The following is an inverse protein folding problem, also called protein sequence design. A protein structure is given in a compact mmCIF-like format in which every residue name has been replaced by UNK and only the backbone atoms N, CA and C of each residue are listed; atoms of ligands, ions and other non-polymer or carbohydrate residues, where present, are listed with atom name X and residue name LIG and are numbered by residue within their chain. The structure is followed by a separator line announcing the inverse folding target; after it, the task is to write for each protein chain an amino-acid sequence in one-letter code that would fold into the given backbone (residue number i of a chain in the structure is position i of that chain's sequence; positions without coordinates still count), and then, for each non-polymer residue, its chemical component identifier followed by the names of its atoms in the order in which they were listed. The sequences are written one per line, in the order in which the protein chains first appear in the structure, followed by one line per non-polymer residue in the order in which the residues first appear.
data_IF_104708578748
#
_entry.id   IF_104708578748
#
_cell.length_a   1.000
_cell.length_b   1.000
_cell.length_c   1.000
_cell.angle_alpha   90.00
_cell.angle_beta   90.00
_cell.angle_gamma   90.00
#
_symmetry.space_group_name_H-M   'P 1'
#
loop_
_entity.id
_entity.type
_entity.pdbx_description
1 polymer ?
#
# COMPACT_ATOMS: atom_id res chain seq x y z
N UNK A 1 -0.90 13.02 13.53
CA UNK A 1 -0.81 12.15 14.81
C UNK A 1 -0.05 10.97 13.91
N UNK A 2 1.10 10.14 13.92
CA UNK A 2 1.69 10.13 13.11
C UNK A 2 1.88 8.75 13.31
N UNK A 3 1.44 7.66 11.90
CA UNK A 3 0.87 6.56 11.48
C UNK A 3 2.13 5.67 11.79
N UNK A 4 3.23 5.72 12.98
CA UNK A 4 4.32 4.86 13.52
C UNK A 4 4.21 4.08 14.74
N UNK A 5 2.54 3.22 14.25
CA UNK A 5 2.33 2.20 15.00
C UNK A 5 3.37 1.00 14.69
N UNK A 6 3.70 -0.10 15.75
CA UNK A 6 4.58 -1.28 15.43
C UNK A 6 4.00 -2.01 14.30
N UNK A 7 4.95 -1.71 12.66
CA UNK A 7 4.24 -2.23 11.49
C UNK A 7 5.84 -3.06 11.01
N UNK A 8 5.24 -4.01 10.66
CA UNK A 8 6.90 -4.79 9.76
C UNK A 8 7.12 -3.94 8.97
N UNK A 9 8.35 -3.64 8.59
CA UNK A 9 9.16 -3.12 7.53
C UNK A 9 8.68 -2.74 6.39
N UNK A 10 7.73 -4.17 5.87
CA UNK A 10 7.35 -4.44 4.59
C UNK A 10 5.96 -3.19 4.72
N UNK A 11 5.41 -3.12 5.95
CA UNK A 11 4.34 -2.09 6.12
C UNK A 11 4.76 -0.28 5.17
N UNK A 12 5.93 0.10 6.32
CA UNK A 12 6.62 0.90 5.27
C UNK A 12 7.20 0.98 4.47
N UNK A 13 7.94 -0.26 3.23
CA UNK A 13 7.94 -0.55 2.13
C UNK A 13 6.70 -0.36 1.37
N UNK A 14 5.47 -0.75 1.33
CA UNK A 14 4.46 -1.35 0.55
C UNK A 14 3.11 -0.04 1.04
N UNK A 15 4.18 0.93 1.54
CA UNK A 15 2.68 2.72 2.03
C UNK A 15 4.16 3.14 0.67
N UNK A 16 4.91 3.47 0.75
CA UNK A 16 6.44 3.59 -0.12
C UNK A 16 5.87 3.70 -1.47
N UNK A 17 6.18 2.26 -1.82
CA UNK A 17 5.85 1.84 -3.21
C UNK A 17 4.36 2.19 -4.10
N UNK A 18 3.24 2.19 -2.69
CA UNK A 18 2.23 2.38 -3.33
C UNK A 18 1.93 3.97 -3.50
N UNK A 19 2.80 4.70 -2.64
CA UNK A 19 2.63 6.08 -2.83
C UNK A 19 2.92 6.87 -3.76
N UNK A 20 4.61 6.48 -4.11
CA UNK A 20 5.42 6.73 -5.23
C UNK A 20 5.06 5.66 -6.79
N UNK A 21 3.42 4.70 -7.07
CA UNK A 21 3.83 4.08 -8.39
C UNK A 21 4.72 3.38 -8.68
N UNK A 22 5.61 3.14 -7.60
CA UNK A 22 6.77 2.12 -8.23
C UNK A 22 6.40 0.63 -9.35
N UNK A 23 6.86 0.21 -10.12
CA UNK A 23 6.67 -1.18 -10.99
C UNK A 23 6.91 -2.00 -10.40
N UNK A 24 6.25 -2.99 -10.74
CA UNK A 24 6.60 -4.60 -10.25
C UNK A 24 8.53 -4.79 -9.91
N UNK A 25 9.04 -4.20 -10.85
CA UNK A 25 10.41 -4.20 -10.84
C UNK A 25 10.78 -3.43 -10.11
N UNK A 26 10.90 -2.20 -9.59
CA UNK A 26 11.10 -1.26 -8.77
C UNK A 26 11.04 -1.95 -6.87
N UNK A 27 9.91 -2.41 -7.19
CA UNK A 27 9.58 -2.82 -5.78
C UNK A 27 10.36 -4.18 -5.46
N UNK A 28 10.53 -4.90 -6.44
CA UNK A 28 11.71 -6.17 -6.10
C UNK A 28 12.92 -5.49 -6.00
N UNK A 29 13.61 -4.53 -6.77
CA UNK A 29 14.67 -3.96 -6.81
C UNK A 29 14.41 -3.01 -4.77
N UNK A 30 13.53 -2.18 -4.56
CA UNK A 30 13.80 -2.06 -3.30
C UNK A 30 13.49 -3.27 -2.14
N UNK A 31 12.91 -4.14 -2.34
CA UNK A 31 12.71 -5.15 -0.89
C UNK A 31 14.34 -5.98 -1.58
N UNK A 32 14.85 -6.19 -2.34
CA UNK A 32 16.17 -6.95 -2.08
C UNK A 32 17.37 -6.10 -1.71
N UNK A 33 17.35 -4.56 -2.19
CA UNK A 33 18.11 -3.51 -1.75
C UNK A 33 17.91 -3.91 0.22
N UNK A 34 16.65 -3.61 0.29
CA UNK A 34 16.25 -3.50 1.72
C UNK A 34 16.73 -4.78 2.89
N UNK A 35 16.65 -6.39 1.66
CA UNK A 35 16.51 -7.55 2.77
C UNK A 35 18.45 -7.89 2.60
N UNK A 36 19.24 -7.05 1.80
CA UNK A 36 20.61 -7.88 1.36
C UNK A 36 20.47 -8.72 0.55
N UNK A 37 19.35 -8.91 0.23
CA UNK A 37 19.53 -10.72 -0.50
C UNK A 37 18.15 -10.63 -1.54
N UNK A 38 18.49 -11.71 -2.82
CA UNK A 38 17.23 -11.83 -3.62
C UNK A 38 15.99 -11.93 -2.55
N UNK A 39 14.90 -11.87 -3.31
CA UNK A 39 13.62 -11.49 -2.91
C UNK A 39 13.20 -13.56 -2.88
N UNK A 40 12.87 -14.02 -1.55
CA UNK A 40 11.70 -15.28 -1.75
C UNK A 40 10.67 -15.37 -2.80
N UNK A 41 9.82 -15.95 -2.87
CA UNK A 41 8.46 -16.12 -3.50
C UNK A 41 7.32 -15.46 -1.86
N UNK A 42 7.83 -16.27 -0.86
CA UNK A 42 7.38 -16.43 0.25
C UNK A 42 7.04 -14.48 0.64
N UNK A 43 8.09 -13.98 0.63
CA UNK A 43 8.63 -13.08 1.08
C UNK A 43 8.24 -11.89 0.46
N UNK A 44 7.59 -12.16 -0.95
CA UNK A 44 7.08 -11.56 -2.14
C UNK A 44 5.16 -11.58 -1.61
N UNK A 45 5.49 -12.80 -1.69
CA UNK A 45 3.33 -13.24 -1.01
C UNK A 45 3.14 -12.25 0.23
N UNK A 46 4.02 -12.26 1.31
CA UNK A 46 3.07 -11.49 2.34
C UNK A 46 3.65 -10.01 2.12
N UNK A 47 4.53 -9.38 1.61
CA UNK A 47 4.52 -8.24 1.13
C UNK A 47 3.28 -7.91 0.04
N UNK A 48 3.00 -8.71 -0.27
CA UNK A 48 1.52 -8.36 -1.40
C UNK A 48 0.94 -8.25 -0.55
N UNK A 49 0.46 -9.01 0.81
CA UNK A 49 -0.62 -9.01 1.59
C UNK A 49 -0.52 -7.60 2.44
N UNK A 50 0.84 -7.70 2.64
CA UNK A 50 0.56 -6.20 3.07
C UNK A 50 0.17 -5.15 2.76
N UNK A 51 0.84 -4.87 1.29
CA UNK A 51 0.77 -3.65 -0.17
C UNK A 51 -1.39 -3.57 0.57
N UNK A 52 -1.50 -4.85 -0.36
CA UNK A 52 -3.02 -4.55 -0.16
C UNK A 52 -3.96 -4.30 1.13
N UNK A 53 -3.28 -4.84 2.13
CA UNK A 53 -3.52 -4.07 4.12
C UNK A 53 -3.18 -2.38 3.68
N UNK A 54 -2.46 -2.16 3.17
CA UNK A 54 -2.16 -0.35 3.42
C UNK A 54 -3.24 0.13 2.41
N UNK A 55 -3.25 -0.06 1.11
CA UNK A 55 -4.33 0.10 0.30
C UNK A 55 -5.59 -0.08 0.36
N UNK A 56 -5.92 -0.78 1.30
CA UNK A 56 -7.43 -1.25 1.99
C UNK A 56 -7.57 0.00 3.09
N UNK A 57 -6.97 0.10 4.01
CA UNK A 57 -6.57 1.20 4.78
C UNK A 57 -7.08 3.07 4.74
N UNK A 58 -6.04 2.80 3.23
CA UNK A 58 -6.14 4.29 2.70
C UNK A 58 -7.74 4.71 2.17
N UNK A 59 -8.12 3.48 1.63
CA UNK A 59 -9.31 3.40 0.69
C UNK A 59 -10.64 3.84 2.37
N UNK A 60 -10.62 2.89 3.49
CA UNK A 60 -11.63 3.13 4.48
C UNK A 60 -11.23 4.23 4.79
N UNK A 61 -10.07 5.12 5.01
CA UNK A 61 -9.77 6.33 5.95
C UNK A 61 -10.35 7.67 4.71
N UNK A 62 -10.46 7.50 3.26
CA UNK A 62 -10.78 8.22 2.54
C UNK A 62 -12.24 8.57 2.53
N UNK A 63 -13.05 6.77 2.44
CA UNK A 63 -14.47 6.70 2.67
C UNK A 63 -15.06 7.66 4.06
N UNK A 64 -14.38 7.21 4.93
CA UNK A 64 -14.57 7.97 6.52
C UNK A 64 -14.03 9.45 6.27
N UNK A 65 -13.66 9.95 5.32
CA UNK A 65 -13.01 11.56 5.24
C UNK A 65 -13.81 12.22 4.63
N UNK A 66 -14.47 11.66 3.82
CA UNK A 66 -15.63 12.32 2.75
C UNK A 66 -16.86 12.70 3.92
N UNK A 67 -17.09 11.64 4.65
CA UNK A 67 -18.37 12.28 5.63
C UNK A 67 -17.91 12.86 6.72
N UNK A 68 -16.97 12.96 6.94
CA UNK A 68 -16.29 13.85 8.14
C UNK A 68 -15.41 14.97 8.03
N UNK A 69 -14.23 14.92 7.03
CA UNK A 69 -13.69 16.16 7.10
C UNK A 69 -14.11 17.48 6.22
N UNK A 70 -13.66 18.48 6.86
CA UNK A 70 -13.98 19.67 6.14
C UNK A 70 -12.97 20.33 5.25
N UNK A 71 -12.29 19.50 4.92
CA UNK A 71 -10.81 19.83 4.07
C UNK A 71 -11.75 19.73 2.64
N UNK A 72 -11.32 20.95 1.83
CA UNK A 72 -11.69 21.01 0.31
C UNK A 72 -10.58 19.73 0.21
N UNK A 73 -10.88 18.72 -0.12
CA UNK A 73 -10.22 17.69 -1.16
C UNK A 73 -10.94 16.54 -1.71
N UNK A 74 -10.58 16.38 -2.58
CA UNK A 74 -11.82 14.93 -3.50
C UNK A 74 -11.54 13.88 -3.46
N UNK A 75 -11.78 13.59 -1.97
CA UNK A 75 -11.83 12.39 -1.01
C UNK A 75 -12.38 11.45 -1.83
N UNK A 76 -13.38 11.57 -2.76
CA UNK A 76 -14.17 10.20 -3.35
C UNK A 76 -13.41 10.12 -4.58
N UNK A 77 -12.65 11.00 -5.51
CA UNK A 77 -12.39 10.39 -6.72
C UNK A 77 -10.63 9.41 -5.80
N UNK A 78 -10.20 10.31 -4.32
CA UNK A 78 -8.94 9.28 -4.10
C UNK A 78 -9.28 7.71 -3.21
N UNK A 79 -10.64 7.93 -3.11
CA UNK A 79 -10.99 6.59 -2.63
C UNK A 79 -10.97 5.74 -3.74
N UNK A 80 -11.41 5.69 -5.14
CA UNK A 80 -12.06 5.19 -6.59
C UNK A 80 -10.00 4.84 -6.76
N UNK A 81 -9.30 5.77 -6.58
CA UNK A 81 -8.04 5.63 -7.07
C UNK A 81 -7.28 4.52 -6.01
N UNK A 82 -6.94 4.37 -4.96
CA UNK A 82 -7.18 3.57 -4.03
C UNK A 82 -7.70 2.36 -3.88
N UNK A 83 -8.95 2.14 -4.16
CA UNK A 83 -10.07 0.55 -4.23
C UNK A 83 -9.37 0.20 -5.83
N UNK A 84 -9.35 1.07 -6.56
CA UNK A 84 -8.77 0.25 -7.99
C UNK A 84 -7.14 -0.55 -7.84
N UNK A 85 -5.90 0.36 -7.26
CA UNK A 85 -4.87 -0.17 -6.97
C UNK A 85 -4.86 -1.54 -6.18
N UNK A 86 -5.72 -1.44 -4.83
CA UNK A 86 -6.31 -2.65 -3.93
C UNK A 86 -6.86 -3.59 -5.02
N UNK A 87 -7.71 -3.74 -5.76
CA UNK A 87 -8.25 -4.93 -5.92
C UNK A 87 -7.43 -5.61 -7.27
N UNK A 88 -6.36 -4.43 -7.66
CA UNK A 88 -5.54 -4.95 -8.70
C UNK A 88 -4.28 -5.51 -8.18
N UNK A 89 -4.41 -4.76 -7.10
CA UNK A 89 -2.99 -6.34 -6.00
C UNK A 89 -3.12 -7.46 -5.52
N UNK A 90 -4.77 -7.62 -5.08
CA UNK A 90 -5.47 -8.50 -4.42
C UNK A 90 -5.75 -9.66 -5.58
N UNK A 91 -6.02 -9.51 -6.77
CA UNK A 91 -5.58 -10.34 -8.04
C UNK A 91 -4.26 -10.89 -7.88
N UNK A 92 -3.48 -10.29 -7.73
CA UNK A 92 -2.13 -11.32 -7.50
C UNK A 92 -2.03 -12.08 -6.06
N UNK A 93 -2.89 -12.15 -5.56
CA UNK A 93 -2.86 -12.84 -3.98
C UNK A 93 -3.58 -14.07 -4.52
N UNK A 94 -4.72 -13.82 -5.17
CA UNK A 94 -5.63 -15.02 -5.76
C UNK A 94 -5.14 -16.08 -6.43
#
# INVERSE_FOLDING_TARGET
MGIAGFNTPLFDLGGLASNNEFSNEQEIYLLENYFDQKISAEKMSKYLAIKCASLLRETLWSMTSEITSKIDFDYKKYTDENLNKFEDEFKKIQ
#
